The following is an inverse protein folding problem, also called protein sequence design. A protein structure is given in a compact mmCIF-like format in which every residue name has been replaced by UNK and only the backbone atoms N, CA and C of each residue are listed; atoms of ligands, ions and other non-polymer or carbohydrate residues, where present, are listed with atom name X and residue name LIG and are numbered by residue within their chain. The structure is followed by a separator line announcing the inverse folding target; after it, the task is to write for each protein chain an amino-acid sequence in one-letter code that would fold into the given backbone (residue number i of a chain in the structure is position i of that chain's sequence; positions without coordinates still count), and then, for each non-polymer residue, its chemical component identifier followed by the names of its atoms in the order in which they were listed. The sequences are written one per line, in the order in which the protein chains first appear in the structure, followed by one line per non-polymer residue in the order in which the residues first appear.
data_IF_492324038645
#
_entry.id   IF_492324038645
#
_cell.length_a   1.000
_cell.length_b   1.000
_cell.length_c   1.000
_cell.angle_alpha   90.00
_cell.angle_beta   90.00
_cell.angle_gamma   90.00
#
_symmetry.space_group_name_H-M   'P 1'
#
loop_
_entity.id
_entity.type
_entity.pdbx_description
1 polymer ?
#
# COMPACT_ATOMS: atom_id res chain seq x y z
N UNK A 1 4.40 4.28 25.62
CA UNK A 1 3.51 4.83 24.72
C UNK A 1 4.04 5.67 23.65
N UNK A 2 5.31 6.36 23.45
CA UNK A 2 5.68 6.73 22.77
C UNK A 2 6.79 5.40 21.59
N UNK A 3 7.52 4.81 22.42
CA UNK A 3 7.60 2.78 21.78
C UNK A 3 6.47 2.29 21.29
N UNK A 4 5.20 2.50 21.45
CA UNK A 4 4.67 1.20 20.72
C UNK A 4 3.83 2.71 19.64
N UNK A 5 3.82 3.97 20.27
CA UNK A 5 3.95 4.74 18.50
C UNK A 5 4.96 4.14 17.44
N UNK A 6 5.86 4.56 17.76
CA UNK A 6 6.89 4.10 16.90
C UNK A 6 6.75 2.79 16.50
N UNK A 7 6.58 1.86 16.82
CA UNK A 7 5.95 0.12 16.25
C UNK A 7 4.91 0.51 15.58
N UNK A 8 3.87 1.07 15.58
CA UNK A 8 2.87 1.30 14.66
C UNK A 8 3.36 1.82 13.02
N UNK A 9 3.77 3.11 13.84
CA UNK A 9 4.32 3.97 12.86
C UNK A 9 5.64 2.75 11.11
N UNK A 10 6.54 2.09 12.30
CA UNK A 10 7.15 1.27 11.59
C UNK A 10 6.40 0.31 10.64
N UNK A 11 5.40 -0.39 11.40
CA UNK A 11 4.49 -1.36 11.06
C UNK A 11 3.65 -0.80 9.89
N UNK A 12 3.21 0.43 9.99
CA UNK A 12 2.66 0.88 8.56
C UNK A 12 3.60 0.95 7.63
N UNK A 13 5.15 1.16 7.69
CA UNK A 13 5.59 1.69 6.91
C UNK A 13 6.15 0.13 6.35
N UNK A 14 6.15 -1.12 7.37
CA UNK A 14 6.56 -2.27 6.37
C UNK A 14 4.79 -2.85 5.65
N UNK A 15 3.85 -2.40 6.22
CA UNK A 15 2.63 -3.12 5.14
C UNK A 15 2.61 -2.57 4.11
N UNK A 16 3.10 -0.98 4.00
CA UNK A 16 2.79 -0.19 2.77
C UNK A 16 4.00 -0.61 1.57
N UNK A 17 4.89 -1.54 2.01
CA UNK A 17 6.18 -1.63 1.39
C UNK A 17 5.64 -2.64 0.53
N UNK A 18 5.02 -3.95 1.66
CA UNK A 18 4.30 -4.98 1.30
C UNK A 18 3.25 -4.96 -0.07
N UNK A 19 2.05 -3.99 0.07
CA UNK A 19 1.26 -3.47 -0.71
C UNK A 19 1.75 -2.84 -2.24
N UNK A 20 2.76 -1.82 -1.74
CA UNK A 20 4.20 -1.85 -3.61
C UNK A 20 4.58 -2.88 -3.67
N UNK A 21 5.07 -3.70 -3.00
CA UNK A 21 5.44 -5.45 -4.06
C UNK A 21 4.71 -5.82 -5.46
N UNK A 22 3.76 -5.43 -4.80
CA UNK A 22 2.83 -5.78 -6.41
C UNK A 22 3.37 -4.94 -7.37
N UNK A 23 3.21 -4.37 -7.62
CA UNK A 23 3.97 -3.32 -8.68
C UNK A 23 5.32 -3.86 -9.37
N UNK A 24 6.20 -4.03 -8.39
CA UNK A 24 7.23 -4.69 -8.48
C UNK A 24 7.20 -6.44 -8.86
N UNK A 25 6.64 -7.42 -8.26
CA UNK A 25 5.94 -8.50 -9.20
C UNK A 25 5.69 -7.91 -10.41
N UNK A 26 4.24 -7.14 -10.67
CA UNK A 26 4.35 -7.19 -12.17
C UNK A 26 5.58 -6.88 -12.90
N UNK A 27 6.12 -6.02 -12.86
CA UNK A 27 7.36 -5.88 -13.59
C UNK A 27 8.34 -6.57 -13.57
N UNK A 28 8.54 -6.98 -12.78
CA UNK A 28 9.21 -8.32 -13.20
C UNK A 28 8.46 -9.72 -14.07
N UNK A 29 6.95 -10.03 -13.54
CA UNK A 29 6.39 -10.58 -14.79
C UNK A 29 6.39 -10.23 -16.81
N UNK A 30 5.90 -8.48 -15.92
CA UNK A 30 6.15 -8.25 -17.83
C UNK A 30 7.69 -8.22 -18.82
N UNK A 31 8.22 -8.16 -17.78
CA UNK A 31 9.82 -8.10 -18.74
C UNK A 31 10.46 -9.45 -18.53
N UNK A 32 10.46 -10.03 -17.55
CA UNK A 32 11.04 -11.38 -17.67
C UNK A 32 10.07 -12.67 -17.25
N UNK A 33 9.02 -12.48 -17.65
CA UNK A 33 8.17 -13.59 -17.78
C UNK A 33 8.40 -14.83 -18.52
N UNK A 34 8.33 -14.34 -19.83
CA UNK A 34 8.67 -15.33 -20.67
C UNK A 34 9.92 -16.58 -21.04
N UNK A 35 11.06 -15.00 -20.56
CA UNK A 35 12.29 -16.33 -20.10
C UNK A 35 12.40 -17.03 -18.58
N UNK A 36 11.78 -16.34 -18.26
CA UNK A 36 11.91 -17.23 -16.30
C UNK A 36 11.04 -18.84 -16.91
N UNK A 37 9.83 -18.46 -17.34
CA UNK A 37 8.71 -19.63 -18.06
C UNK A 37 9.58 -20.80 -18.73
N UNK A 38 10.58 -20.43 -19.87
CA UNK A 38 11.35 -21.40 -20.31
C UNK A 38 12.57 -21.69 -19.82
N UNK A 39 13.61 -20.67 -19.13
CA UNK A 39 15.25 -21.15 -18.43
C UNK A 39 15.08 -21.50 -17.06
N UNK A 40 13.81 -21.34 -16.57
CA UNK A 40 14.06 -21.48 -14.97
C UNK A 40 12.79 -22.48 -14.48
N UNK A 41 13.56 -23.23 -12.88
CA UNK A 41 12.05 -23.49 -11.96
C UNK A 41 11.25 -22.22 -11.17
N UNK A 42 11.39 -21.49 -11.30
CA UNK A 42 10.79 -20.68 -10.52
C UNK A 42 9.56 -20.14 -10.99
N UNK A 43 9.31 -19.95 -12.37
CA UNK A 43 7.76 -19.78 -13.04
C UNK A 43 6.86 -20.22 -12.39
N UNK A 44 6.68 -20.76 -11.38
CA UNK A 44 5.49 -21.71 -10.45
C UNK A 44 4.84 -21.20 -9.55
N UNK A 45 6.56 -20.58 -8.61
CA UNK A 45 6.60 -19.96 -7.59
C UNK A 45 6.72 -17.97 -7.82
N UNK A 46 6.82 -17.62 -9.03
CA UNK A 46 6.22 -16.23 -9.66
C UNK A 46 4.74 -16.20 -9.94
N UNK A 47 4.34 -17.06 -10.30
CA UNK A 47 2.83 -17.07 -10.51
C UNK A 47 2.07 -17.77 -9.19
N UNK A 48 2.46 -18.28 -7.82
CA UNK A 48 1.86 -18.37 -6.86
C UNK A 48 2.01 -17.11 -6.24
N UNK A 49 3.43 -16.19 -6.11
CA UNK A 49 3.72 -14.80 -5.59
C UNK A 49 2.80 -14.05 -6.30
N UNK A 50 2.28 -13.88 -7.15
CA UNK A 50 1.66 -13.05 -7.73
C UNK A 50 0.12 -13.26 -7.72
N UNK A 51 -0.35 -14.53 -7.40
CA UNK A 51 -1.89 -15.03 -6.93
C UNK A 51 -2.00 -14.64 -5.51
N UNK A 52 -1.08 -14.89 -4.69
CA UNK A 52 -1.49 -14.61 -3.16
C UNK A 52 -1.31 -13.19 -2.92
N UNK A 53 -0.48 -12.40 -3.56
CA UNK A 53 -0.07 -11.00 -3.40
C UNK A 53 -1.63 -10.26 -3.82
N UNK A 54 -2.04 -10.70 -5.01
CA UNK A 54 -3.32 -10.24 -5.46
C UNK A 54 -4.60 -10.51 -4.48
N UNK A 55 -4.23 -11.45 -3.96
CA UNK A 55 -5.60 -12.15 -2.97
C UNK A 55 -5.52 -11.28 -1.67
N UNK A 56 -4.00 -10.99 -0.70
CA UNK A 56 -3.54 -10.12 0.22
C UNK A 56 -3.93 -8.68 0.03
N UNK A 57 -3.47 -8.21 -1.12
CA UNK A 57 -3.75 -6.63 -1.42
C UNK A 57 -4.84 -6.03 -0.80
N UNK A 58 -6.09 -6.11 -1.29
CA UNK A 58 -7.09 -5.29 -0.45
C UNK A 58 -6.87 -5.36 1.06
N UNK A 59 -7.25 -6.77 1.88
CA UNK A 59 -6.66 -7.20 2.65
C UNK A 59 -5.15 -6.22 3.55
N UNK A 60 -4.19 -5.98 3.00
CA UNK A 60 -2.96 -5.03 3.28
C UNK A 60 -3.67 -3.56 3.58
N UNK A 61 -4.04 -3.34 2.28
CA UNK A 61 -4.58 -1.93 2.23
C UNK A 61 -5.48 -1.64 3.14
N UNK A 62 -6.34 -2.40 3.97
CA UNK A 62 -7.67 -2.47 5.13
C UNK A 62 -6.67 -2.61 6.33
N UNK A 63 -5.97 -3.09 6.53
CA UNK A 63 -5.16 -3.29 7.43
C UNK A 63 -3.86 -2.33 7.62
N UNK A 64 -3.39 -1.67 6.65
CA UNK A 64 -2.58 -0.22 7.19
C UNK A 64 -4.45 1.00 7.53
N UNK A 65 -5.34 0.99 6.76
CA UNK A 65 -6.16 1.79 7.48
C UNK A 65 -5.94 2.18 9.06
N UNK A 66 -6.74 0.70 8.87
CA UNK A 66 -7.06 0.15 10.68
C UNK A 66 -5.58 0.82 11.33
N UNK A 67 -4.21 0.28 11.03
CA UNK A 67 -3.25 0.96 12.08
C UNK A 67 -3.48 2.25 12.24
N UNK A 68 -3.20 3.05 11.31
CA UNK A 68 -2.77 4.41 10.80
C UNK A 68 -4.32 4.76 11.77
N UNK A 69 -5.42 4.54 11.96
CA UNK A 69 -6.45 4.98 13.10
C UNK A 69 -5.57 4.95 14.42
N UNK A 70 -5.49 3.78 14.64
CA UNK A 70 -5.07 3.59 16.10
C UNK A 70 -3.67 4.30 15.98
N UNK A 71 -2.40 4.05 15.13
CA UNK A 71 -1.69 4.84 15.60
C UNK A 71 -1.61 6.78 15.69
N UNK A 72 -2.75 7.51 15.07
CA UNK A 72 -3.33 8.74 14.98
C UNK A 72 -4.15 8.77 16.33
N UNK A 73 -4.58 8.01 17.08
CA UNK A 73 -4.89 8.01 18.25
C UNK A 73 -4.20 7.83 19.49
N UNK A 74 -3.45 6.81 19.28
CA UNK A 74 -2.22 6.73 20.34
C UNK A 74 -1.31 8.02 20.39
N UNK A 75 -1.03 8.74 19.44
CA UNK A 75 -0.14 9.86 18.96
C UNK A 75 -1.02 10.88 19.61
N UNK A 76 -2.42 10.96 19.60
CA UNK A 76 -2.89 12.33 20.27
C UNK A 76 -3.51 11.97 21.31
N UNK A 77 -3.85 11.01 21.73
CA UNK A 77 -3.87 10.61 23.21
C UNK A 77 -2.55 10.79 24.46
N UNK A 78 -1.48 10.80 23.89
CA UNK A 78 -0.03 10.41 24.81
C UNK A 78 0.55 11.87 24.53
N UNK A 79 0.48 12.60 23.27
CA UNK A 79 1.64 13.12 23.05
C UNK A 79 1.26 14.51 21.93
N UNK A 80 0.38 15.03 21.46
CA UNK A 80 0.08 16.34 21.31
C UNK A 80 -0.64 16.22 19.79
N UNK A 81 -0.81 17.56 19.63
CA UNK A 81 -1.52 17.17 17.63
C UNK A 81 -1.30 16.68 16.90
N UNK A 82 -1.93 15.95 15.74
CA UNK A 82 -1.48 15.73 14.60
C UNK A 82 -0.97 16.66 14.06
N UNK A 83 0.71 16.69 13.54
CA UNK A 83 1.31 16.99 12.70
C UNK A 83 0.97 17.19 11.36
N UNK A 84 0.74 18.24 10.73
CA UNK A 84 -0.03 18.72 9.12
C UNK A 84 0.68 17.53 8.00
N UNK A 85 1.65 17.41 8.54
CA UNK A 85 2.04 15.96 7.46
C UNK A 85 1.82 14.72 7.78
N UNK A 86 1.38 14.55 9.19
CA UNK A 86 0.61 13.03 9.54
C UNK A 86 -0.22 12.54 9.11
N UNK A 87 -1.40 14.02 8.97
CA UNK A 87 -2.66 14.06 8.26
C UNK A 87 -3.16 13.94 7.29
N UNK A 88 -1.76 14.18 6.15
CA UNK A 88 -1.79 14.58 4.77
C UNK A 88 -1.03 13.01 4.30
N UNK A 89 0.14 12.62 5.33
CA UNK A 89 0.03 10.79 5.35
C UNK A 89 -1.45 9.87 5.36
N UNK A 90 -1.86 10.19 6.16
CA UNK A 90 -3.47 9.32 6.61
C UNK A 90 -4.66 9.76 5.43
N UNK A 91 -4.20 10.77 4.97
CA UNK A 91 -5.27 11.49 3.86
C UNK A 91 -5.16 10.93 2.44
N UNK A 92 -3.89 10.39 2.32
CA UNK A 92 -3.27 9.98 0.89
C UNK A 92 -3.20 8.16 0.99
N UNK A 93 -2.92 7.61 2.23
CA UNK A 93 -3.19 6.56 2.63
C UNK A 93 -4.68 5.77 2.25
N UNK A 94 -5.79 6.29 3.31
CA UNK A 94 -6.93 6.33 3.49
C UNK A 94 -7.84 6.75 1.75
N UNK A 95 -6.91 7.83 0.95
CA UNK A 95 -7.83 8.04 -0.20
C UNK A 95 -7.39 6.72 -1.32
N UNK A 96 -6.28 5.94 -0.56
CA UNK A 96 -5.33 4.89 -1.74
C UNK A 96 -6.54 3.63 -1.66
N UNK A 97 -6.89 3.20 -0.13
CA UNK A 97 -7.70 2.05 0.49
C UNK A 97 -9.16 2.60 -0.37
N UNK A 98 -9.85 3.41 -0.32
CA UNK A 98 -11.22 4.30 -1.17
C UNK A 98 -10.99 3.87 -2.47
N UNK A 99 -10.14 4.25 -3.09
CA UNK A 99 -9.52 3.78 -4.72
C UNK A 99 -9.14 2.71 -5.19
N UNK A 100 -8.74 1.91 -4.11
CA UNK A 100 -8.77 0.30 -4.23
C UNK A 100 -10.19 -0.32 -3.79
N UNK A 101 -10.95 -0.12 -3.05
CA UNK A 101 -12.09 -0.55 -2.87
C UNK A 101 -12.95 -0.03 -3.72
N UNK A 102 -13.23 1.14 -4.46
CA UNK A 102 -13.92 1.62 -5.32
C UNK A 102 -13.49 0.92 -6.82
N UNK A 103 -12.90 0.49 -6.88
CA UNK A 103 -12.27 -0.03 -8.08
C UNK A 103 -12.79 -1.25 -8.29
N UNK A 104 -12.36 -1.98 -7.10
CA UNK A 104 -12.56 -3.71 -7.02
C UNK A 104 -14.11 -3.92 -7.02
N UNK A 105 -14.89 -3.39 -6.42
CA UNK A 105 -16.40 -3.77 -5.41
C UNK A 105 -17.59 -2.53 -6.67
N UNK A 106 -17.24 -1.70 -6.94
CA UNK A 106 -18.20 -0.49 -7.62
C UNK A 106 -18.32 -0.49 -8.92
N UNK A 107 -16.69 -0.51 -9.38
CA UNK A 107 -16.44 0.03 -10.68
C UNK A 107 -16.76 -1.43 -11.68
N UNK A 108 -16.85 -1.20 -13.03
CA UNK A 108 -17.36 -2.05 -13.88
C UNK A 108 -15.62 -2.10 -14.26
N UNK A 109 -15.20 -3.36 -15.22
CA UNK A 109 -14.06 -3.53 -16.02
C UNK A 109 -14.84 -3.54 -17.35
N UNK A 110 -13.96 -3.15 -18.70
CA UNK A 110 -12.78 -2.50 -17.87
C UNK A 110 -12.62 -1.05 -17.15
N UNK A 111 -11.78 -0.40 -16.36
CA UNK A 111 -11.81 0.22 -15.78
C UNK A 111 -11.24 1.31 -16.86
N UNK A 112 -11.19 2.82 -16.79
CA UNK A 112 -11.01 3.63 -17.37
C UNK A 112 -9.54 3.83 -17.08
N UNK A 113 -8.81 4.36 -18.58
CA UNK A 113 -7.11 4.45 -17.88
C UNK A 113 -6.98 5.67 -16.67
N UNK A 114 -7.87 6.75 -16.79
CA UNK A 114 -7.82 7.97 -15.64
C UNK A 114 -7.42 7.34 -14.22
N UNK A 115 -8.09 6.24 -13.60
CA UNK A 115 -8.51 5.81 -12.67
C UNK A 115 -7.32 4.87 -12.13
N UNK A 116 -6.82 3.69 -13.44
CA UNK A 116 -5.81 3.28 -13.14
C UNK A 116 -4.55 4.44 -12.78
N UNK A 117 -4.70 5.84 -13.73
CA UNK A 117 -3.27 6.42 -13.02
C UNK A 117 -3.70 7.43 -11.82
N UNK A 118 -4.80 7.65 -11.35
CA UNK A 118 -4.82 8.25 -10.07
C UNK A 118 -4.88 6.62 -8.72
N UNK A 119 -4.85 5.82 -9.08
CA UNK A 119 -4.35 4.17 -8.29
C UNK A 119 -3.48 4.16 -7.88
N UNK A 120 -2.27 4.40 -9.18
CA UNK A 120 -1.01 4.36 -9.20
C UNK A 120 0.02 5.61 -8.52
N UNK A 121 -0.86 6.74 -8.87
CA UNK A 121 -0.59 8.08 -8.19
C UNK A 121 -0.54 8.18 -6.87
N UNK A 122 -1.50 7.93 -6.16
CA UNK A 122 -1.60 8.17 -4.97
C UNK A 122 -0.49 7.21 -4.09
N UNK A 123 -0.30 6.42 -4.64
CA UNK A 123 1.18 5.81 -3.18
C UNK A 123 2.22 6.36 -3.34
N UNK A 124 2.66 6.42 -4.52
CA UNK A 124 4.13 7.62 -5.00
C UNK A 124 3.95 8.91 -4.39
N UNK A 125 2.54 10.05 -4.12
CA UNK A 125 2.45 10.98 -2.88
C UNK A 125 2.23 10.33 -1.37
N UNK A 126 1.72 9.71 -0.95
CA UNK A 126 1.63 8.40 0.36
C UNK A 126 3.34 8.39 0.82
N UNK A 127 4.37 7.89 -0.41
CA UNK A 127 5.35 7.72 -0.06
C UNK A 127 6.44 8.81 -0.07
N UNK A 128 5.97 9.82 -0.33
CA UNK A 128 6.44 11.43 -0.55
C UNK A 128 6.47 11.64 1.02
N UNK A 129 4.96 11.67 1.57
CA UNK A 129 4.59 12.10 2.47
C UNK A 129 5.09 11.66 3.72
N UNK A 130 5.03 10.39 3.73
CA UNK A 130 5.77 9.73 4.76
C UNK A 130 7.39 10.35 5.26
N UNK A 131 8.24 10.27 4.05
CA UNK A 131 9.21 10.81 3.89
C UNK A 131 9.76 12.35 4.70
N UNK A 132 8.28 13.09 4.62
CA UNK A 132 8.23 13.97 4.66
C UNK A 132 8.07 14.09 6.26
N UNK A 133 7.37 13.11 6.75
CA UNK A 133 6.41 13.30 8.33
C UNK A 133 7.81 12.74 8.77
N UNK A 134 8.10 13.47 10.02
CA UNK A 134 8.99 13.58 10.81
C UNK A 134 7.94 13.45 12.25
N UNK A 135 8.39 11.74 12.88
CA UNK A 135 7.90 12.12 14.23
C UNK A 135 8.40 13.02 14.90
#
# INVERSE_FOLDING_TARGET
MEEFGELLGNLIIFLFILEAFRFLLKRVFVYYGKWIKTNTKFHPLLLKSMKMNQLFHPWLGYLILVTIIVHAYIQTSGFAFLSNTGLIAAAFMGAEVLVGFVGTYLMKKPRPSYWIWIHRLIPVLTLIAILIHKD
#
